data_IF_211819037000
#
_entry.id   IF_211819037000
#
_cell.length_a   1.000
_cell.length_b   1.000
_cell.length_c   1.000
_cell.angle_alpha   90.00
_cell.angle_beta   90.00
_cell.angle_gamma   90.00
#
_symmetry.space_group_name_H-M   'P 1'
#
loop_
_entity.id
_entity.type
_entity.pdbx_description
1 polymer ?
#
# COMPACT_ATOMS: atom_id res chain seq x y z
N UNK A 1 4.12 -17.54 25.56
CA UNK A 1 3.96 -18.55 24.58
C UNK A 1 1.91 -18.21 24.54
N UNK A 2 1.33 -17.67 24.75
CA UNK A 2 0.22 -17.53 24.22
C UNK A 2 -0.16 -16.17 23.13
N UNK A 3 1.00 -15.55 23.50
CA UNK A 3 0.74 -14.64 22.34
C UNK A 3 1.57 -14.79 20.86
N UNK A 4 2.44 -16.13 20.70
CA UNK A 4 3.26 -16.29 19.62
C UNK A 4 1.67 -17.63 19.38
N UNK A 5 1.11 -18.26 19.90
CA UNK A 5 -0.55 -18.83 19.46
C UNK A 5 -0.97 -18.41 18.88
N UNK A 6 -1.25 -17.31 18.92
CA UNK A 6 -2.65 -16.10 18.34
C UNK A 6 -2.18 -15.21 17.44
N UNK A 7 -0.63 -14.66 17.19
CA UNK A 7 -0.04 -14.69 16.40
C UNK A 7 0.08 -15.54 14.88
N UNK A 8 0.04 -17.01 15.40
CA UNK A 8 -0.03 -18.01 14.54
C UNK A 8 -1.26 -17.59 13.65
N UNK A 9 -2.24 -17.34 14.34
CA UNK A 9 -3.93 -17.85 13.98
C UNK A 9 -4.05 -16.55 13.42
N UNK A 10 -3.50 -15.45 13.53
CA UNK A 10 -3.61 -14.59 12.67
C UNK A 10 -2.93 -14.50 11.56
N UNK A 11 -1.34 -15.34 11.37
CA UNK A 11 -1.14 -15.34 10.44
C UNK A 11 -1.82 -16.27 9.29
N UNK A 12 -2.51 -17.31 10.00
CA UNK A 12 -3.19 -18.30 8.96
C UNK A 12 -4.19 -17.51 7.97
N UNK A 13 -4.69 -16.36 8.74
CA UNK A 13 -5.87 -15.07 8.30
C UNK A 13 -4.99 -14.63 7.03
N UNK A 14 -3.81 -14.08 7.63
CA UNK A 14 -2.63 -13.46 6.97
C UNK A 14 -2.42 -13.72 5.19
N UNK A 15 -2.47 -14.83 5.35
CA UNK A 15 -1.70 -15.78 4.22
C UNK A 15 -3.07 -16.19 2.85
N UNK A 16 -4.39 -15.54 3.42
CA UNK A 16 -5.30 -15.12 2.87
C UNK A 16 -6.05 -13.58 1.70
N UNK A 17 -4.89 -13.11 2.34
CA UNK A 17 -4.95 -11.75 2.00
C UNK A 17 -4.17 -11.37 0.59
N UNK A 18 -4.95 -11.59 -0.57
CA UNK A 18 -5.08 -11.47 -1.87
C UNK A 18 -5.29 -9.68 -2.42
N UNK A 19 -4.26 -9.83 -3.14
CA UNK A 19 -3.96 -8.30 -3.79
C UNK A 19 -5.42 -8.33 -4.65
N UNK A 20 -6.40 -7.18 -4.67
CA UNK A 20 -7.62 -7.01 -5.54
C UNK A 20 -6.89 -5.94 -7.12
N UNK A 21 -5.76 -5.88 -6.87
CA UNK A 21 -5.37 -4.85 -8.17
C UNK A 21 -4.01 -4.70 -7.92
N UNK A 22 -2.88 -4.51 -8.76
CA UNK A 22 -1.74 -4.51 -8.95
C UNK A 22 -1.17 -3.45 -8.13
N UNK A 23 -0.71 -3.50 -7.03
CA UNK A 23 0.59 -2.31 -6.21
C UNK A 23 1.56 -2.29 -6.37
N UNK A 24 2.27 -1.09 -6.97
CA UNK A 24 3.84 -0.58 -7.11
C UNK A 24 4.53 0.48 -5.85
N UNK A 25 5.30 0.64 -6.04
CA UNK A 25 6.09 1.73 -5.36
C UNK A 25 7.39 2.40 -6.27
N UNK A 26 7.42 3.28 -6.71
CA UNK A 26 8.17 4.02 -7.25
C UNK A 26 8.09 5.70 -7.49
N UNK A 27 8.53 6.27 -8.71
CA UNK A 27 8.74 7.25 -8.79
C UNK A 27 7.50 8.03 -10.05
N UNK A 28 6.74 9.37 -9.84
CA UNK A 28 6.54 9.18 -10.80
C UNK A 28 5.98 11.10 -11.36
N UNK A 29 6.74 11.32 -12.62
CA UNK A 29 6.82 12.27 -13.41
C UNK A 29 5.95 13.09 -14.18
N UNK A 30 5.49 14.29 -14.43
CA UNK A 30 4.96 15.24 -15.37
C UNK A 30 6.02 15.96 -15.65
N UNK A 31 6.12 15.97 -16.70
CA UNK A 31 7.10 17.12 -16.77
C UNK A 31 6.65 17.66 -18.49
N UNK A 32 6.71 19.12 -18.42
CA UNK A 32 6.20 19.91 -20.25
C UNK A 32 7.38 18.93 -21.27
N UNK A 33 6.58 19.12 -22.48
CA UNK A 33 7.69 18.96 -23.49
C UNK A 33 8.90 19.55 -23.65
N UNK A 34 9.88 19.21 -24.09
CA UNK A 34 10.88 20.50 -23.89
C UNK A 34 11.52 20.77 -22.77
N UNK A 35 11.44 20.07 -21.73
CA UNK A 35 12.25 20.48 -20.02
C UNK A 35 13.35 19.72 -20.21
N UNK A 36 14.62 20.59 -20.14
CA UNK A 36 16.03 20.85 -20.29
C UNK A 36 16.34 19.39 -19.25
N UNK A 37 17.59 18.70 -19.77
CA UNK A 37 18.18 17.70 -18.81
C UNK A 37 17.22 16.54 -18.94
N UNK A 38 16.39 16.13 -19.54
CA UNK A 38 15.59 14.94 -19.69
C UNK A 38 16.52 13.52 -19.70
N UNK A 39 17.52 13.54 -20.43
CA UNK A 39 18.22 12.79 -20.75
C UNK A 39 19.20 12.40 -19.67
N UNK A 40 19.57 13.33 -18.42
CA UNK A 40 20.00 12.87 -17.39
C UNK A 40 19.08 12.80 -16.33
N UNK A 41 17.86 12.66 -16.46
CA UNK A 41 16.48 12.53 -15.60
C UNK A 41 16.32 11.08 -16.48
N UNK A 42 16.18 10.90 -17.52
CA UNK A 42 16.34 9.22 -18.01
C UNK A 42 17.01 8.45 -17.34
N UNK A 43 18.66 8.74 -17.24
CA UNK A 43 19.34 7.98 -16.33
C UNK A 43 19.27 7.59 -15.05
N UNK A 44 19.51 8.76 -14.15
CA UNK A 44 19.13 9.05 -12.85
C UNK A 44 17.70 8.16 -12.20
N UNK A 45 16.69 8.15 -12.90
CA UNK A 45 15.55 7.81 -12.89
C UNK A 45 15.27 5.96 -12.36
N UNK A 46 15.79 5.59 -13.44
CA UNK A 46 16.69 3.81 -13.22
C UNK A 46 16.86 3.57 -12.37
N UNK A 47 17.95 4.07 -11.97
CA UNK A 47 18.38 3.64 -10.54
C UNK A 47 17.83 4.50 -9.23
N UNK A 48 16.64 5.02 -8.74
CA UNK A 48 16.60 5.61 -7.85
C UNK A 48 17.05 5.24 -6.35
N UNK A 49 17.96 4.14 -5.83
CA UNK A 49 18.09 3.56 -4.83
C UNK A 49 19.48 4.72 -3.91
N UNK A 50 19.86 5.59 -4.47
CA UNK A 50 20.64 6.36 -3.99
C UNK A 50 20.23 7.73 -3.39
N UNK A 51 20.37 8.02 -2.43
CA UNK A 51 20.38 9.28 -1.91
C UNK A 51 20.32 10.72 -2.95
N UNK A 52 21.66 10.75 -3.13
CA UNK A 52 21.81 11.58 -4.51
C UNK A 52 21.20 11.69 -5.78
N UNK A 53 20.57 10.50 -6.27
CA UNK A 53 19.39 10.44 -6.98
C UNK A 53 18.53 10.86 -7.02
N UNK A 54 17.68 10.77 -5.39
CA UNK A 54 16.92 11.07 -5.34
C UNK A 54 16.76 12.59 -5.23
N UNK A 55 17.72 12.84 -4.15
CA UNK A 55 17.77 14.24 -4.49
C UNK A 55 17.87 15.18 -5.40
N UNK A 56 18.51 14.87 -6.49
CA UNK A 56 18.66 15.37 -7.90
C UNK A 56 17.49 15.11 -8.65
N UNK A 57 16.43 14.15 -8.04
CA UNK A 57 15.49 14.12 -8.84
C UNK A 57 14.53 14.98 -8.40
N UNK A 58 14.21 15.26 -7.06
CA UNK A 58 13.23 15.93 -6.56
C UNK A 58 14.00 17.53 -6.67
N UNK A 59 15.05 17.64 -7.01
CA UNK A 59 15.11 19.02 -7.20
C UNK A 59 14.99 19.59 -8.69
N UNK A 60 15.46 18.14 -9.54
CA UNK A 60 14.61 18.47 -11.01
C UNK A 60 13.17 18.15 -11.27
N UNK A 61 12.53 17.57 -9.84
CA UNK A 61 11.05 17.69 -10.47
C UNK A 61 10.34 19.33 -9.57
N UNK A 62 11.07 19.65 -8.61
CA UNK A 62 10.33 20.81 -7.87
C UNK A 62 10.95 22.26 -8.97
N UNK A 63 11.76 21.84 -10.05
CA UNK A 63 11.93 23.00 -10.87
C UNK A 63 11.48 22.91 -11.96
N UNK A 64 10.79 22.03 -12.75
CA UNK A 64 10.54 21.39 -14.04
C UNK A 64 9.25 20.65 -14.10
N UNK A 65 9.05 20.18 -13.35
CA UNK A 65 7.70 19.51 -13.25
C UNK A 65 6.44 19.95 -13.13
N UNK A 66 5.29 19.68 -13.46
CA UNK A 66 3.81 20.21 -13.42
C UNK A 66 3.31 19.60 -12.29
N UNK A 67 3.76 18.19 -12.26
CA UNK A 67 3.35 17.08 -11.43
C UNK A 67 4.63 15.98 -10.68
N UNK A 68 4.51 15.75 -9.38
CA UNK A 68 5.45 14.97 -9.27
C UNK A 68 5.17 13.97 -7.94
N UNK A 69 5.27 12.61 -7.79
CA UNK A 69 4.95 11.89 -6.96
C UNK A 69 6.25 10.73 -6.70
N UNK A 70 6.98 11.11 -5.30
CA UNK A 70 7.46 9.60 -4.26
C UNK A 70 6.97 9.45 -3.63
N UNK A 71 6.74 7.70 -4.10
CA UNK A 71 6.53 7.18 -3.13
C UNK A 71 7.11 5.20 -3.22
N UNK A 72 8.35 5.95 -2.92
CA UNK A 72 9.99 4.93 -2.59
C UNK A 72 9.30 4.19 -1.55
N UNK A 73 8.61 4.32 -0.72
CA UNK A 73 8.08 3.57 0.92
C UNK A 73 7.00 3.34 1.33
N UNK A 74 5.74 4.14 0.21
CA UNK A 74 4.24 3.42 -0.18
C UNK A 74 4.04 2.85 -1.41
N UNK A 75 3.14 1.60 -0.70
CA UNK A 75 2.51 1.42 -1.71
C UNK A 75 1.51 2.17 -2.54
N UNK A 76 1.51 2.01 -3.83
CA UNK A 76 0.36 2.80 -4.62
C UNK A 76 -0.47 1.64 -5.34
N UNK A 77 -1.99 1.60 -5.58
CA UNK A 77 -2.34 0.71 -6.34
C UNK A 77 -2.12 1.44 -8.15
N UNK A 78 -2.18 0.52 -9.22
CA UNK A 78 -2.08 1.03 -10.07
C UNK A 78 -3.52 1.89 -10.27
N UNK A 79 -4.73 1.63 -10.11
CA UNK A 79 -5.50 2.57 -9.98
C UNK A 79 -5.24 4.14 -10.02
N UNK A 80 -4.78 4.24 -8.70
CA UNK A 80 -4.24 5.58 -8.38
C UNK A 80 -3.31 6.14 -8.98
N UNK A 81 -2.12 5.19 -9.67
CA UNK A 81 -1.24 5.70 -10.11
C UNK A 81 -1.86 6.12 -11.64
N UNK A 82 -3.02 5.50 -12.25
CA UNK A 82 -3.44 5.97 -14.06
C UNK A 82 -4.54 7.25 -13.73
N UNK A 83 -4.46 7.63 -12.16
CA UNK A 83 -5.53 9.24 -12.80
C UNK A 83 -4.76 10.18 -12.63
N UNK A 84 -3.41 9.86 -12.89
CA UNK A 84 -2.20 11.13 -12.79
C UNK A 84 -1.73 11.38 -14.50
N UNK A 85 -1.72 9.66 -15.05
CA UNK A 85 -1.04 9.38 -15.95
C UNK A 85 -2.43 8.98 -17.34
N UNK A 86 -2.29 9.81 -18.83
CA UNK A 86 -3.00 9.47 -19.66
C UNK A 86 -3.17 8.00 -20.44
N UNK A 87 -3.28 6.93 -18.98
CA UNK A 87 -3.48 5.55 -19.41
C UNK A 87 -4.68 5.04 -18.98
N UNK A 88 -5.63 3.93 -19.83
CA UNK A 88 -6.15 3.15 -18.67
C UNK A 88 -5.38 2.05 -17.79
N UNK A 89 -5.64 1.59 -16.70
CA UNK A 89 -5.56 0.48 -15.78
C UNK A 89 -5.04 -0.44 -16.14
N UNK A 90 -5.60 -1.40 -17.29
CA UNK A 90 -5.23 -2.67 -18.29
C UNK A 90 -4.16 -2.62 -19.08
N UNK A 91 -4.12 -1.06 -19.85
CA UNK A 91 -2.86 -0.43 -20.41
C UNK A 91 -1.26 -0.50 -19.35
N UNK A 92 -1.79 0.19 -18.37
CA UNK A 92 -0.34 -0.09 -17.47
C UNK A 92 0.00 -0.99 -17.21
N UNK A 93 -0.78 -1.64 -16.95
CA UNK A 93 -0.89 -3.28 -15.63
C UNK A 93 -0.25 -3.89 -17.05
N UNK A 94 -0.59 -4.34 -18.59
CA UNK A 94 0.32 -4.76 -19.13
C UNK A 94 1.73 -4.27 -19.61
N UNK A 95 2.01 -3.10 -19.75
CA UNK A 95 3.56 -2.52 -19.81
C UNK A 95 3.96 -2.74 -18.75
N UNK A 96 3.83 -2.95 -17.37
CA UNK A 96 4.48 -3.01 -16.17
C UNK A 96 4.82 -4.52 -15.95
N UNK A 97 3.98 -5.49 -16.72
CA UNK A 97 4.40 -7.09 -16.83
C UNK A 97 5.73 -6.69 -17.48
N UNK A 98 6.26 -6.21 -18.71
CA UNK A 98 7.42 -6.11 -19.73
C UNK A 98 8.74 -5.07 -19.09
N UNK A 99 8.02 -4.02 -18.86
CA UNK A 99 9.33 -2.85 -17.80
C UNK A 99 8.80 -2.25 -17.15
N UNK A 100 9.45 -1.84 -16.03
CA UNK A 100 9.32 -1.22 -14.88
C UNK A 100 9.90 0.05 -15.12
N UNK A 101 9.84 0.84 -16.26
CA UNK A 101 9.88 2.38 -16.42
C UNK A 101 9.11 2.77 -17.51
N UNK A 102 8.43 3.12 -17.60
CA UNK A 102 6.85 3.34 -18.41
C UNK A 102 7.22 5.21 -18.86
N UNK A 103 8.00 5.52 -19.99
CA UNK A 103 7.50 6.79 -20.49
C UNK A 103 6.27 6.94 -21.78
N UNK A 104 5.60 8.03 -21.38
CA UNK A 104 4.68 8.48 -22.88
C UNK A 104 4.50 9.92 -22.45
N UNK A 105 4.42 10.13 -23.67
CA UNK A 105 4.06 11.47 -24.19
C UNK A 105 2.75 11.96 -24.71
N UNK A 106 2.26 13.34 -24.20
CA UNK A 106 1.01 13.89 -25.12
C UNK A 106 1.45 15.29 -25.18
N UNK A 107 0.77 16.29 -26.04
CA UNK A 107 1.05 16.60 -26.50
C UNK A 107 1.43 17.79 -25.89
N UNK A 108 1.31 17.94 -24.96
CA UNK A 108 1.65 18.91 -23.74
C UNK A 108 3.09 18.51 -22.82
N UNK A 109 3.02 17.43 -22.24
CA UNK A 109 3.29 16.48 -21.62
C UNK A 109 4.26 15.85 -21.34
N UNK A 110 5.39 15.07 -21.05
CA UNK A 110 5.94 13.73 -21.11
C UNK A 110 5.90 13.00 -19.53
N UNK A 111 5.01 11.79 -19.86
CA UNK A 111 5.02 11.21 -18.61
C UNK A 111 5.98 10.29 -18.12
N UNK A 112 6.41 10.31 -17.21
CA UNK A 112 7.49 8.95 -16.78
C UNK A 112 7.41 8.22 -15.11
N UNK A 113 6.96 7.19 -15.57
CA UNK A 113 6.72 6.17 -14.03
C UNK A 113 7.55 4.83 -14.37
N UNK A 114 8.41 5.63 -12.71
CA UNK A 114 9.80 4.29 -12.42
C UNK A 114 8.85 3.44 -11.08
N UNK A 115 9.30 2.29 -11.96
CA UNK A 115 8.60 1.26 -10.99
C UNK A 115 10.16 0.83 -9.84
N UNK A 116 9.94 0.70 -8.23
CA UNK A 116 11.16 -0.06 -7.62
C UNK A 116 10.65 -1.12 -7.24
N UNK A 117 9.64 -0.92 -7.26
CA UNK A 117 8.92 -2.82 -6.67
C UNK A 117 7.01 -2.83 -7.13
N UNK A 118 6.85 -4.06 -7.31
CA UNK A 118 5.73 -4.42 -7.81
C UNK A 118 5.10 -5.47 -7.15
N UNK A 119 3.88 -5.69 -6.49
CA UNK A 119 3.19 -6.95 -6.57
C UNK A 119 1.87 -7.04 -7.67
N UNK A 120 1.85 -8.03 -8.02
CA UNK A 120 0.53 -8.18 -9.24
C UNK A 120 -0.92 -8.21 -8.48
N UNK A 121 -1.84 -7.86 -9.36
CA UNK A 121 -3.13 -8.79 -8.50
C UNK A 121 -3.05 -10.33 -8.78
N UNK A 122 -3.75 -10.55 -7.62
CA UNK A 122 -4.03 -11.91 -7.20
C UNK A 122 -2.54 -12.34 -6.27
N UNK A 123 -1.56 -11.75 -6.13
CA UNK A 123 -0.58 -12.33 -5.25
C UNK A 123 -0.43 -11.73 -3.88
N UNK A 124 -0.09 -12.87 -2.99
CA UNK A 124 -0.09 -12.07 -1.69
C UNK A 124 0.07 -11.32 -1.00
N UNK A 125 -0.56 -9.91 -0.19
CA UNK A 125 -0.43 -8.83 0.17
C UNK A 125 0.99 -8.88 1.20
N UNK A 126 1.81 -8.04 0.55
CA UNK A 126 3.18 -7.84 1.22
C UNK A 126 2.73 -7.06 2.93
N UNK A 127 3.50 -7.49 3.49
CA UNK A 127 3.32 -7.23 5.30
C UNK A 127 3.39 -5.75 5.58
N UNK A 128 3.67 -4.77 4.88
CA UNK A 128 3.87 -3.30 4.87
C UNK A 128 2.49 -2.80 4.46
N UNK A 129 2.39 -3.44 3.30
CA UNK A 129 0.99 -3.30 2.74
C UNK A 129 -0.39 -3.28 3.60
N UNK A 130 -0.40 -4.54 3.86
CA UNK A 130 -1.29 -4.99 5.01
C UNK A 130 -1.62 -5.06 6.42
N UNK A 131 -0.13 -4.47 7.17
CA UNK A 131 -0.53 -4.03 8.52
C UNK A 131 -1.75 -3.03 8.73
N UNK A 132 -1.95 -1.94 8.18
CA UNK A 132 -3.22 -0.69 8.22
C UNK A 132 -4.12 -2.15 8.89
N UNK A 133 -4.23 -2.87 7.88
CA UNK A 133 -5.97 -3.74 8.05
C UNK A 133 -4.96 -5.18 8.74
N UNK A 134 -4.42 -5.46 9.16
CA UNK A 134 -4.20 -6.48 10.29
C UNK A 134 -3.95 -5.57 11.89
N UNK A 135 -4.00 -4.37 12.10
CA UNK A 135 -3.50 -3.73 13.12
C UNK A 135 -5.60 -3.42 13.33
N UNK A 136 -5.82 -3.47 12.27
CA UNK A 136 -7.96 -2.96 12.39
C UNK A 136 -8.14 -4.26 13.06
N UNK A 137 -7.61 -5.56 12.50
CA UNK A 137 -8.86 -7.03 12.45
C UNK A 137 -8.15 -7.22 14.32
N UNK A 138 -7.01 -7.04 14.80
CA UNK A 138 -6.39 -7.01 15.88
C UNK A 138 -6.90 -6.50 16.73
N UNK A 139 -6.95 -4.93 16.51
CA UNK A 139 -7.58 -4.07 17.59
C UNK A 139 -9.22 -4.18 17.58
N UNK A 140 -10.16 -5.12 17.01
CA UNK A 140 -11.14 -5.55 16.59
C UNK A 140 -11.58 -6.80 17.47
N UNK A 141 -10.51 -7.11 17.65
CA UNK A 141 -10.57 -8.60 18.31
C UNK A 141 -10.41 -8.24 19.47
N UNK A 142 -9.40 -7.74 20.08
CA UNK A 142 -9.33 -7.47 21.53
C UNK A 142 -10.65 -6.34 22.37
N UNK A 143 -11.36 -5.48 21.56
CA UNK A 143 -12.64 -5.16 21.82
C UNK A 143 -13.37 -6.27 22.07
N UNK A 144 -13.54 -7.17 21.27
CA UNK A 144 -14.46 -7.84 21.02
C UNK A 144 -14.14 -9.08 22.43
N UNK A 145 -12.86 -8.85 22.82
CA UNK A 145 -12.70 -10.04 23.53
C UNK A 145 -12.67 -9.33 25.32
N UNK A 146 -12.63 -8.11 24.92
CA UNK A 146 -12.73 -7.21 26.45
C UNK A 146 -14.02 -6.95 26.88
N UNK A 147 -14.96 -6.53 26.07
CA UNK A 147 -16.32 -6.84 26.04
C UNK A 147 -17.05 -7.90 26.60
N UNK A 148 -16.67 -8.94 25.86
CA UNK A 148 -17.14 -10.26 26.62
C UNK A 148 -16.79 -10.77 27.68
N UNK A 149 -15.17 -10.25 27.92
CA UNK A 149 -14.88 -11.17 29.32
C UNK A 149 -15.78 -9.91 30.55
N UNK A 150 -16.14 -8.72 30.65
CA UNK A 150 -16.51 -7.54 31.32
C UNK A 150 -18.19 -8.27 31.27
N UNK A 151 -18.63 -8.81 29.89
CA UNK A 151 -19.98 -8.98 29.85
C UNK A 151 -20.13 -10.42 31.26
N UNK A 152 -18.86 -11.19 30.80
CA UNK A 152 -18.93 -12.47 31.70
C UNK A 152 -19.02 -12.38 33.38
N UNK A 153 -18.00 -11.05 33.69
CA UNK A 153 -17.64 -10.65 34.65
C UNK A 153 -19.08 -10.04 35.63
N UNK A 154 -19.69 -9.03 34.80
CA UNK A 154 -21.14 -9.10 35.15
C UNK A 154 -22.18 -9.48 35.76
N UNK A 155 -21.84 -10.66 34.51
CA UNK A 155 -23.23 -11.75 35.00
C UNK A 155 -22.35 -12.50 36.22
N UNK A 156 -21.62 -13.25 36.07
CA UNK A 156 -20.80 -13.81 37.44
C UNK A 156 -21.17 -13.02 38.68
N UNK A 157 -20.80 -11.31 38.61
CA UNK A 157 -21.32 -10.69 39.88
C UNK A 157 -22.74 -10.94 39.96
N UNK A 158 -24.03 -10.41 39.05
CA UNK A 158 -25.21 -10.37 39.59
C UNK A 158 -25.36 -11.93 39.89
N UNK A 159 -25.35 -13.16 39.10
CA UNK A 159 -25.23 -14.30 39.95
C UNK A 159 -25.40 -14.51 41.51
N UNK A 160 -23.55 -14.29 41.69
CA UNK A 160 -23.36 -14.45 43.09
C UNK A 160 -24.39 -13.61 44.19
N UNK A 161 -24.63 -12.46 43.61
CA UNK A 161 -25.27 -11.27 44.02
C UNK A 161 -26.92 -11.96 44.73
N UNK A 162 -27.24 -13.00 43.75
CA UNK A 162 -28.93 -13.29 43.48
C UNK A 162 -29.71 -12.62 43.01
N UNK A 163 -29.09 -11.46 41.86
CA UNK A 163 -29.95 -10.71 41.22
C UNK A 163 -29.99 -11.16 39.94
N UNK A 164 -29.67 -12.39 39.48
CA UNK A 164 -29.73 -13.61 37.82
C UNK A 164 -29.58 -14.83 38.64
N UNK A 165 -31.07 -15.71 38.09
CA UNK A 165 -31.06 -17.04 37.94
C UNK A 165 -30.69 -17.66 36.81
N UNK A 166 -30.37 -19.15 36.87
CA UNK A 166 -29.81 -19.98 35.95
C UNK A 166 -30.85 -20.81 35.64
N UNK A 167 -31.26 -20.74 34.73
CA UNK A 167 -32.92 -21.31 34.54
C UNK A 167 -31.93 -22.62 33.28
N UNK A 168 -32.18 -24.13 33.57
CA UNK A 168 -31.34 -25.15 33.08
C UNK A 168 -32.83 -25.69 32.36
N UNK A 169 -32.44 -25.79 30.84
CA UNK A 169 -33.72 -26.53 30.06
C UNK A 169 -33.22 -28.02 30.19
#
# INVERSE_FOLDING_TARGET
>A
FFVIIKFFEVWKHISHFILPETIVKGILLVVPNGAPDMDQLRKRIIEPSTEENIEWIEKFAYKYATGYELFLDQWQTTSQVVLRMPFEQDDLNKRLKQKRQIEMQDTINTYILQVTDMYQEGANMPIDYARPEIEKIILRQRQVDFLSAEKQGLYDKAFKEGKVKRYEN
#
